data_IF_478300764369
#
_entry.id   IF_478300764369
#
_cell.length_a   1.000
_cell.length_b   1.000
_cell.length_c   1.000
_cell.angle_alpha   90.00
_cell.angle_beta   90.00
_cell.angle_gamma   90.00
#
_symmetry.space_group_name_H-M   'P 1'
#
loop_
_entity.id
_entity.type
_entity.pdbx_description
1 polymer ?
#
# COMPACT_ATOMS: atom_id res chain seq x y z
N UNK A 1 56.74 11.14 27.05
CA UNK A 1 55.90 11.16 26.21
C UNK A 1 54.53 9.73 26.33
N UNK A 2 53.33 10.34 26.40
CA UNK A 2 52.29 9.64 26.80
C UNK A 2 52.18 8.73 26.13
N UNK A 3 51.52 7.30 26.88
CA UNK A 3 51.07 5.93 26.15
C UNK A 3 49.53 6.80 26.04
N UNK A 4 49.13 6.24 24.66
CA UNK A 4 47.62 6.59 23.95
C UNK A 4 47.45 5.53 24.16
N UNK A 5 46.41 5.07 25.41
CA UNK A 5 45.91 3.67 26.01
C UNK A 5 45.29 3.14 24.45
N UNK A 6 45.62 2.23 23.92
CA UNK A 6 45.01 1.51 22.67
C UNK A 6 43.81 1.33 22.64
N UNK A 7 42.93 1.23 23.91
CA UNK A 7 41.33 1.31 24.10
C UNK A 7 40.83 2.58 23.74
N UNK A 8 41.26 4.03 23.40
CA UNK A 8 40.21 4.51 23.21
C UNK A 8 39.81 4.67 21.59
N UNK A 9 40.55 3.63 20.78
CA UNK A 9 40.38 3.52 19.22
C UNK A 9 38.78 2.62 19.12
N UNK A 10 38.77 1.52 20.05
CA UNK A 10 37.72 0.76 20.01
C UNK A 10 36.65 1.41 20.33
N UNK A 11 36.65 2.44 21.54
CA UNK A 11 35.94 2.97 22.20
C UNK A 11 35.14 4.26 21.24
N UNK A 12 35.88 5.00 20.65
CA UNK A 12 35.18 5.97 19.39
C UNK A 12 34.63 5.56 18.83
N UNK A 13 34.86 4.05 18.00
CA UNK A 13 34.16 3.38 16.84
C UNK A 13 33.27 3.11 17.45
N UNK A 14 32.63 2.58 18.51
CA UNK A 14 31.61 2.24 19.31
C UNK A 14 30.91 3.52 19.19
N UNK A 15 31.09 4.22 19.61
CA UNK A 15 30.60 6.32 19.94
C UNK A 15 29.97 6.21 18.20
N UNK A 16 31.00 6.12 17.28
CA UNK A 16 30.35 6.67 15.81
C UNK A 16 29.40 5.92 15.14
N UNK A 17 29.33 4.76 15.52
CA UNK A 17 28.69 3.76 15.31
C UNK A 17 26.98 3.96 15.73
N UNK A 18 27.22 3.89 17.67
CA UNK A 18 26.00 4.25 18.22
C UNK A 18 24.85 5.84 17.64
N UNK A 19 26.12 6.51 17.24
CA UNK A 19 25.19 7.92 16.84
C UNK A 19 24.64 7.18 15.48
N UNK A 20 25.76 7.23 14.52
CA UNK A 20 24.94 6.14 13.40
C UNK A 20 24.02 6.36 13.39
N UNK A 21 23.75 4.79 13.96
CA UNK A 21 22.97 4.03 14.71
C UNK A 21 21.27 5.04 14.56
N UNK A 22 21.58 5.75 15.57
CA UNK A 22 20.44 6.45 16.41
C UNK A 22 20.11 7.75 15.08
N UNK A 23 21.10 8.31 14.44
CA UNK A 23 20.72 8.99 13.57
C UNK A 23 19.47 8.68 12.46
N UNK A 24 20.09 7.77 11.79
CA UNK A 24 19.42 6.68 11.01
C UNK A 24 17.99 6.51 11.27
N UNK A 25 17.85 5.81 12.43
CA UNK A 25 16.60 5.75 13.51
C UNK A 25 15.63 6.74 13.42
N UNK A 26 16.01 7.66 13.86
CA UNK A 26 15.36 8.90 14.02
C UNK A 26 14.74 9.43 12.34
N UNK A 27 15.99 9.57 11.23
CA UNK A 27 15.89 9.62 10.29
C UNK A 27 14.88 8.79 9.35
N UNK A 28 14.93 7.76 9.58
CA UNK A 28 13.82 6.38 9.11
C UNK A 28 12.44 6.50 10.13
N UNK A 29 11.88 7.14 11.24
CA UNK A 29 10.86 7.28 11.58
C UNK A 29 10.20 8.58 11.56
N UNK A 30 10.80 9.90 11.24
CA UNK A 30 10.67 11.27 10.43
C UNK A 30 10.11 10.88 9.51
N UNK A 31 10.94 10.38 8.17
CA UNK A 31 10.77 9.45 7.01
C UNK A 31 9.24 8.72 6.49
N UNK A 32 9.29 7.65 7.69
CA UNK A 32 8.29 6.81 7.55
C UNK A 32 6.90 7.54 7.93
N UNK A 33 6.92 8.48 8.64
CA UNK A 33 5.80 9.55 9.12
C UNK A 33 5.02 10.41 7.72
N UNK A 34 6.52 10.67 6.94
CA UNK A 34 6.11 11.32 5.66
C UNK A 34 5.68 10.70 4.32
N UNK A 35 6.15 9.72 4.27
CA UNK A 35 5.92 8.59 3.12
C UNK A 35 5.20 7.66 3.70
N UNK A 36 4.07 7.70 4.17
CA UNK A 36 3.18 7.14 4.61
C UNK A 36 2.16 6.92 3.17
N UNK A 37 3.22 6.02 2.53
CA UNK A 37 3.50 5.44 1.13
C UNK A 37 3.46 3.67 1.18
N UNK A 38 3.57 3.81 2.43
CA UNK A 38 4.05 1.94 2.29
C UNK A 38 3.16 1.52 3.43
N UNK A 39 1.95 2.04 3.47
CA UNK A 39 0.62 1.31 3.73
C UNK A 39 -0.20 0.52 3.47
N UNK A 40 0.81 -0.64 3.25
CA UNK A 40 0.05 -1.66 2.10
C UNK A 40 -0.96 -2.55 2.68
N UNK A 41 -2.17 -2.06 2.51
CA UNK A 41 -3.24 -3.20 1.91
C UNK A 41 -4.48 -3.12 3.11
N UNK A 42 -4.44 -2.56 4.31
CA UNK A 42 -5.82 -2.54 5.24
C UNK A 42 -6.84 -1.84 4.92
N UNK A 43 -5.76 -0.36 5.73
CA UNK A 43 -6.36 0.68 5.57
C UNK A 43 -7.02 1.35 4.30
N UNK A 44 -5.57 1.41 3.30
CA UNK A 44 -6.63 2.40 2.15
C UNK A 44 -7.12 1.57 1.66
N UNK A 45 -7.36 0.34 1.61
CA UNK A 45 -7.85 -0.85 1.01
C UNK A 45 -9.89 -0.38 1.35
N UNK A 46 -10.05 -0.68 2.94
CA UNK A 46 -11.16 -1.09 3.42
C UNK A 46 -11.92 0.79 2.70
N UNK A 47 -10.88 2.21 3.29
CA UNK A 47 -11.56 3.15 2.55
C UNK A 47 -12.14 3.30 0.90
N UNK A 48 -11.74 2.25 0.12
CA UNK A 48 -11.87 2.71 -1.11
C UNK A 48 -13.54 2.00 -1.82
N UNK A 49 -14.01 1.53 -0.19
CA UNK A 49 -15.82 1.19 -0.07
C UNK A 49 -16.62 2.60 -0.87
N UNK A 50 -17.20 2.07 -1.38
CA UNK A 50 -18.33 3.27 -2.33
C UNK A 50 -17.80 3.98 -3.20
N UNK A 51 -16.35 3.98 -3.73
CA UNK A 51 -15.22 4.71 -4.75
C UNK A 51 -16.45 3.80 -6.13
N UNK A 52 -16.12 4.99 -7.16
CA UNK A 52 -16.06 4.21 -8.48
C UNK A 52 -14.50 4.06 -9.24
N UNK A 53 -14.50 2.55 -9.24
CA UNK A 53 -13.36 2.09 -10.48
C UNK A 53 -13.67 2.08 -11.65
N UNK A 54 -12.45 2.10 -12.45
CA UNK A 54 -12.98 1.90 -13.92
C UNK A 54 -11.96 0.20 -14.37
N UNK A 55 -12.89 -0.63 -14.88
CA UNK A 55 -11.91 -1.87 -14.97
C UNK A 55 -10.92 -1.76 -16.31
N UNK A 56 -9.61 -2.27 -15.55
CA UNK A 56 -8.53 -2.31 -16.21
C UNK A 56 -7.90 -4.18 -16.75
N UNK A 57 -8.58 -4.59 -16.17
CA UNK A 57 -8.19 -5.63 -17.15
C UNK A 57 -9.08 -5.82 -18.57
N UNK A 58 -8.78 -6.90 -19.08
CA UNK A 58 -9.73 -6.88 -20.82
C UNK A 58 -11.06 -7.65 -20.22
N UNK A 59 -11.14 -8.11 -19.17
CA UNK A 59 -12.69 -8.64 -19.05
C UNK A 59 -12.68 -8.76 -17.19
N UNK A 60 -13.65 -8.17 -16.30
CA UNK A 60 -13.74 -8.60 -15.22
C UNK A 60 -15.46 -9.93 -15.17
N UNK A 61 -15.06 -11.10 -14.57
CA UNK A 61 -15.97 -12.04 -13.74
C UNK A 61 -16.14 -11.73 -12.63
N UNK A 62 -16.51 -12.90 -11.93
CA UNK A 62 -16.83 -13.33 -11.10
C UNK A 62 -15.61 -13.93 -10.07
N UNK A 63 -15.19 -14.20 -11.04
CA UNK A 63 -13.59 -15.03 -10.54
C UNK A 63 -12.66 -14.21 -10.01
N UNK A 64 -11.83 -13.02 -10.90
CA UNK A 64 -10.77 -12.25 -11.02
C UNK A 64 -11.04 -11.25 -11.96
N UNK A 65 -10.68 -9.78 -11.45
CA UNK A 65 -10.48 -8.57 -12.86
C UNK A 65 -9.50 -7.68 -11.61
N UNK A 66 -9.38 -6.89 -12.58
CA UNK A 66 -8.97 -5.54 -11.97
C UNK A 66 -9.24 -4.51 -12.48
N UNK A 67 -9.36 -3.64 -11.26
CA UNK A 67 -9.99 -2.47 -11.20
C UNK A 67 -8.92 -1.52 -10.82
N UNK A 68 -9.14 -0.28 -11.31
CA UNK A 68 -8.34 1.35 -11.21
C UNK A 68 -9.47 1.92 -10.80
N UNK A 69 -8.86 2.22 -9.64
CA UNK A 69 -9.54 3.49 -8.26
C UNK A 69 -8.06 4.25 -8.30
N UNK A 70 -9.10 5.19 -8.09
CA UNK A 70 -8.84 6.41 -7.45
C UNK A 70 -8.73 6.96 -5.98
N UNK A 71 -8.04 6.91 -4.85
CA UNK A 71 -8.42 7.17 -3.44
C UNK A 71 -8.83 8.67 -3.35
N UNK A 72 -9.01 9.06 -2.08
CA UNK A 72 -9.89 10.29 -1.65
C UNK A 72 -8.24 11.62 -1.95
N UNK A 73 -6.96 10.88 -2.14
CA UNK A 73 -5.73 11.65 -2.13
C UNK A 73 -5.24 11.67 -3.37
N UNK A 74 -6.26 11.22 -4.58
CA UNK A 74 -6.03 11.19 -5.42
C UNK A 74 -5.13 10.23 -6.27
N UNK A 75 -4.70 9.54 -5.07
CA UNK A 75 -3.33 8.40 -5.64
C UNK A 75 -4.43 7.13 -6.28
N UNK A 76 -3.95 6.40 -7.47
CA UNK A 76 -4.76 5.61 -8.60
C UNK A 76 -4.11 4.29 -7.98
N UNK A 77 -4.88 3.07 -7.51
CA UNK A 77 -4.71 2.05 -6.97
C UNK A 77 -5.16 1.18 -7.97
N UNK A 78 -4.62 -0.36 -8.38
CA UNK A 78 -4.87 -0.96 -8.81
C UNK A 78 -5.43 -2.29 -8.04
N UNK A 79 -6.61 -2.72 -7.57
CA UNK A 79 -7.32 -3.64 -6.93
C UNK A 79 -8.07 -4.56 -7.52
N UNK A 80 -7.87 -6.07 -6.77
CA UNK A 80 -8.65 -7.38 -7.75
C UNK A 80 -9.67 -6.77 -6.95
N UNK A 81 -10.94 -7.48 -7.76
CA UNK A 81 -12.49 -7.23 -7.67
C UNK A 81 -12.96 -8.51 -8.79
N UNK A 82 -14.24 -9.21 -8.33
CA UNK A 82 -14.79 -9.86 -8.43
C UNK A 82 -16.65 -9.26 -8.69
N UNK A 83 -17.37 -9.89 -9.62
CA UNK A 83 -18.57 -9.44 -9.65
C UNK A 83 -19.64 -9.67 -9.30
N UNK A 84 -20.58 -9.45 -8.41
CA UNK A 84 -21.91 -10.55 -8.26
C UNK A 84 -22.05 -11.56 -8.78
N UNK A 85 -22.23 -12.76 -8.19
CA UNK A 85 -23.04 -13.82 -9.15
C UNK A 85 -24.06 -14.07 -9.54
N UNK A 86 -24.21 -14.01 -11.12
CA UNK A 86 -25.01 -13.44 -12.01
C UNK A 86 -24.75 -12.36 -12.49
N UNK A 87 -24.21 -11.30 -12.79
CA UNK A 87 -23.37 -10.14 -12.94
C UNK A 87 -22.92 -10.31 -14.66
N UNK A 88 -22.93 -9.87 -16.00
CA UNK A 88 -22.66 -9.68 -17.01
C UNK A 88 -21.20 -9.51 -16.80
N UNK A 89 -19.96 -10.09 -17.37
CA UNK A 89 -18.83 -10.13 -17.49
C UNK A 89 -18.33 -8.41 -18.30
N UNK A 90 -18.15 -7.40 -17.38
CA UNK A 90 -17.35 -6.01 -17.65
C UNK A 90 -16.10 -6.25 -19.01
N UNK A 91 -16.11 -5.06 -19.72
CA UNK A 91 -15.05 -5.07 -20.15
C UNK A 91 -14.31 -3.92 -20.00
N UNK A 92 -13.12 -4.04 -20.28
CA UNK A 92 -11.98 -2.86 -19.87
C UNK A 92 -12.74 -1.73 -20.01
N UNK A 93 -12.34 -0.42 -18.77
CA UNK A 93 -13.18 0.91 -19.23
C UNK A 93 -14.68 0.95 -18.87
N UNK A 94 -14.94 -0.02 -18.46
CA UNK A 94 -16.42 0.53 -17.60
C UNK A 94 -16.50 0.52 -16.23
N UNK A 95 -17.08 0.96 -16.19
CA UNK A 95 -17.09 2.10 -14.33
C UNK A 95 -17.98 0.83 -13.44
N UNK A 96 -17.09 0.43 -12.37
CA UNK A 96 -17.44 -0.10 -11.01
C UNK A 96 -17.90 0.78 -10.15
N UNK A 97 -18.62 0.13 -8.66
CA UNK A 97 -18.66 0.58 -7.68
C UNK A 97 -17.91 -0.69 -6.77
N UNK A 98 -17.26 -0.50 -5.85
CA UNK A 98 -16.95 -1.05 -4.78
C UNK A 98 -18.01 -1.21 -4.04
N UNK A 99 -18.32 -2.58 -3.56
CA UNK A 99 -19.31 -2.44 -2.73
C UNK A 99 -19.05 -2.65 -1.65
N UNK A 100 -17.81 -3.78 -1.60
CA UNK A 100 -17.57 -4.48 0.16
C UNK A 100 -16.03 -5.40 -0.34
N UNK A 101 -15.35 -5.31 1.10
CA UNK A 101 -13.63 -5.97 0.79
C UNK A 101 -13.72 -7.03 1.73
N UNK A 102 -13.92 -8.23 0.74
CA UNK A 102 -13.38 -9.63 1.59
C UNK A 102 -12.18 -9.69 2.45
N UNK A 103 -11.66 -9.79 3.01
CA UNK A 103 -10.55 -9.14 4.34
C UNK A 103 -9.74 -10.39 3.91
N UNK A 104 -10.53 -11.77 4.18
CA UNK A 104 -9.74 -12.53 3.66
C UNK A 104 -8.99 -13.48 2.73
N UNK A 105 -9.58 -12.90 1.38
CA UNK A 105 -9.21 -12.63 0.20
C UNK A 105 -8.62 -11.83 -0.39
N UNK A 106 -8.68 -10.82 0.29
CA UNK A 106 -7.96 -9.18 -0.54
C UNK A 106 -9.06 -9.23 -1.41
N UNK A 107 -10.05 -9.36 -2.34
CA UNK A 107 -10.65 -9.26 -3.40
C UNK A 107 -11.74 -7.75 -2.47
N UNK A 108 -12.31 -7.04 -3.94
CA UNK A 108 -13.62 -6.17 -3.60
C UNK A 108 -14.77 -6.99 -4.56
N UNK A 109 -15.65 -7.09 -3.76
CA UNK A 109 -17.22 -7.14 -4.35
C UNK A 109 -17.44 -5.98 -5.11
N UNK A 110 -17.93 -6.09 -6.33
CA UNK A 110 -18.05 -5.05 -7.37
C UNK A 110 -19.46 -5.03 -7.96
N UNK A 111 -20.29 -3.90 -8.21
CA UNK A 111 -21.21 -3.87 -9.13
C UNK A 111 -21.03 -2.86 -9.96
N UNK A 112 -21.53 -3.71 -10.93
CA UNK A 112 -21.67 -2.45 -12.90
C UNK A 112 -22.74 -1.17 -12.42
N UNK A 113 -21.96 -0.06 -12.42
CA UNK A 113 -22.50 1.15 -12.88
C UNK A 113 -23.13 1.24 -14.41
N UNK A 114 -24.34 1.48 -14.88
CA UNK A 114 -25.10 0.57 -15.76
C UNK A 114 -25.36 2.12 -16.68
#
# INVERSE_FOLDING_TARGET
AGEYRGWFFPLSLLGSLGVGAVAVRFTAKGVQKLVDVGGRGASARSDLRGRIGIVASARLDSQFGEIRVRDARGDELIVHGRLGEGEHALERGAEVVLVDLQREEGLFTVASLK
#
